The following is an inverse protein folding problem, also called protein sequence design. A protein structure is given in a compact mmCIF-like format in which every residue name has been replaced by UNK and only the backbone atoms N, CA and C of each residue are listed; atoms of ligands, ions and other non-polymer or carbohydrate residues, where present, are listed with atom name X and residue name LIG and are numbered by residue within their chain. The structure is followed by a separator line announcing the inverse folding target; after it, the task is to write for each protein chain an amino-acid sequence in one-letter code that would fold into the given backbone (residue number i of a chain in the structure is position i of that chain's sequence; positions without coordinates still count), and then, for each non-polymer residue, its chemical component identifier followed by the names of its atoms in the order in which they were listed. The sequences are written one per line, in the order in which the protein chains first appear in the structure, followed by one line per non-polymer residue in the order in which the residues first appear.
data_IF_000636964251
#
_entry.id   IF_000636964251
#
_cell.length_a   1.000
_cell.length_b   1.000
_cell.length_c   1.000
_cell.angle_alpha   90.00
_cell.angle_beta   90.00
_cell.angle_gamma   90.00
#
_symmetry.space_group_name_H-M   'P 1'
#
loop_
_entity.id
_entity.type
_entity.pdbx_description
1 polymer ?
#
# COMPACT_ATOMS: atom_id res chain seq x y z
N UNK A 1 0.70 -4.74 15.91
CA UNK A 1 -0.59 -5.92 15.32
C UNK A 1 -0.31 -5.96 13.23
N UNK A 2 0.58 -6.35 12.57
CA UNK A 2 0.81 -5.78 11.36
C UNK A 2 -0.02 -6.77 10.63
N UNK A 3 -0.41 -8.64 11.19
CA UNK A 3 -1.13 -9.31 10.78
C UNK A 3 -2.49 -9.01 10.19
N UNK A 4 -3.00 -7.67 10.66
CA UNK A 4 -4.58 -7.04 10.36
C UNK A 4 -4.09 -6.12 9.51
N UNK A 5 -2.45 -5.75 8.68
CA UNK A 5 -2.61 -4.67 7.82
C UNK A 5 -2.28 -5.88 6.44
N UNK A 6 -3.24 -6.02 5.56
CA UNK A 6 -3.39 -6.92 4.22
C UNK A 6 -2.96 -5.64 2.94
N UNK A 7 -2.60 -6.80 1.95
CA UNK A 7 -2.15 -5.81 0.56
C UNK A 7 -3.01 -6.78 -0.31
N UNK A 8 -3.06 -6.90 -1.68
CA UNK A 8 -4.23 -7.34 -2.59
C UNK A 8 -2.70 -8.34 -3.41
N UNK A 9 -3.12 -9.58 -3.46
CA UNK A 9 -2.03 -10.07 -4.66
C UNK A 9 -2.53 -9.98 -6.04
N UNK A 10 -1.84 -10.24 -7.46
CA UNK A 10 -1.83 -10.23 -8.43
C UNK A 10 -3.41 -10.72 -8.55
N UNK A 11 -3.61 -12.03 -7.93
CA UNK A 11 -4.96 -12.84 -8.18
C UNK A 11 -5.75 -12.20 -7.26
N UNK A 12 -6.30 -11.26 -7.02
CA UNK A 12 -7.36 -10.36 -6.50
C UNK A 12 -7.37 -10.88 -4.81
N UNK A 13 -7.05 -11.68 -4.38
CA UNK A 13 -6.18 -12.40 -2.81
C UNK A 13 -5.84 -11.69 -2.07
N UNK A 14 -6.18 -11.01 -0.67
CA UNK A 14 -5.76 -10.43 0.37
C UNK A 14 -4.44 -11.32 0.92
N UNK A 15 -3.06 -10.52 0.34
CA UNK A 15 -1.82 -10.90 1.63
C UNK A 15 -1.25 -10.48 2.73
N UNK A 16 -1.34 -11.10 3.96
CA UNK A 16 -0.49 -10.76 4.97
C UNK A 16 0.90 -9.83 5.06
N UNK A 17 1.21 -8.75 5.70
CA UNK A 17 2.53 -8.26 4.99
C UNK A 17 3.38 -9.06 6.04
N UNK A 18 3.39 -9.84 7.12
CA UNK A 18 4.21 -10.09 7.27
C UNK A 18 4.47 -11.43 6.80
N UNK A 19 3.87 -11.59 5.60
CA UNK A 19 3.85 -13.61 4.69
C UNK A 19 4.88 -13.04 3.59
N UNK A 20 4.98 -11.84 3.31
CA UNK A 20 5.46 -11.32 2.17
C UNK A 20 6.91 -12.11 1.65
N UNK A 21 7.03 -11.90 0.45
CA UNK A 21 8.53 -12.20 0.45
C UNK A 21 9.28 -11.73 -1.07
N UNK A 22 10.18 -11.45 -1.43
CA UNK A 22 10.81 -10.91 -2.61
C UNK A 22 10.30 -11.88 -3.60
N UNK A 23 9.73 -11.06 -5.10
CA UNK A 23 9.46 -11.85 -5.93
C UNK A 23 7.73 -11.73 -6.06
N UNK A 24 7.15 -11.18 -4.82
CA UNK A 24 5.70 -11.15 -4.67
C UNK A 24 4.98 -9.84 -5.04
N UNK A 25 4.11 -10.14 -5.62
CA UNK A 25 3.64 -8.92 -6.99
C UNK A 25 2.07 -8.31 -6.04
N UNK A 26 2.07 -7.10 -6.03
CA UNK A 26 0.92 -6.79 -5.31
C UNK A 26 0.31 -5.62 -6.05
N UNK A 27 -1.06 -5.13 -5.83
CA UNK A 27 -1.68 -4.28 -6.65
C UNK A 27 -1.77 -3.06 -6.21
N UNK A 28 -1.58 -1.98 -6.84
CA UNK A 28 -1.21 -0.57 -6.21
C UNK A 28 -2.52 0.08 -6.99
N UNK A 29 -3.00 0.94 -6.26
CA UNK A 29 -3.84 2.04 -7.07
C UNK A 29 -3.07 3.62 -6.81
N UNK A 30 -2.90 3.95 -7.59
CA UNK A 30 -2.24 5.46 -7.58
C UNK A 30 -2.89 6.79 -7.81
N UNK A 31 -2.86 7.28 -7.37
CA UNK A 31 -3.70 8.44 -6.83
C UNK A 31 -2.18 9.90 -6.73
N UNK A 32 -3.23 11.05 -7.49
CA UNK A 32 -2.48 12.46 -7.98
C UNK A 32 -2.46 13.14 -6.51
N UNK A 33 -2.93 13.26 -5.22
CA UNK A 33 -2.79 13.15 -3.87
C UNK A 33 -2.82 11.99 -2.90
N UNK A 34 -1.81 12.47 -1.84
CA UNK A 34 -1.68 11.75 -0.79
C UNK A 34 -3.05 11.84 0.05
N UNK A 35 -2.74 10.73 1.15
CA UNK A 35 -4.12 11.24 2.63
C UNK A 35 -3.41 10.58 3.60
N UNK A 36 -3.96 11.82 4.27
CA UNK A 36 -4.14 11.70 6.03
C UNK A 36 -5.26 11.22 6.48
N UNK A 37 -5.41 9.92 7.60
CA UNK A 37 -6.66 10.01 8.01
C UNK A 37 -8.24 9.62 6.86
N UNK A 38 -7.78 9.06 5.68
CA UNK A 38 -8.77 9.05 4.41
C UNK A 38 -8.70 10.19 3.68
N UNK A 39 -8.74 11.37 4.44
CA UNK A 39 -8.79 12.88 3.44
C UNK A 39 -7.49 13.18 2.28
N UNK A 40 -8.05 13.47 1.14
CA UNK A 40 -7.12 13.91 0.56
C UNK A 40 -6.00 15.14 0.56
N UNK A 41 -4.48 15.03 0.88
CA UNK A 41 -3.95 16.31 1.03
C UNK A 41 -2.88 16.69 0.15
N UNK A 42 -3.01 17.88 0.26
CA UNK A 42 -1.60 18.52 -0.97
C UNK A 42 -0.24 18.24 -0.75
N UNK A 43 0.30 17.15 -1.03
CA UNK A 43 1.81 17.04 -0.14
C UNK A 43 2.67 17.28 -1.27
N UNK A 44 3.74 17.96 -0.96
CA UNK A 44 5.03 18.17 -1.40
C UNK A 44 5.99 17.37 -0.97
N UNK A 45 6.76 16.33 -1.80
CA UNK A 45 7.46 15.40 -2.00
C UNK A 45 8.60 15.88 -2.16
N UNK A 46 10.05 15.97 -1.29
CA UNK A 46 11.03 16.88 -1.32
C UNK A 46 12.09 15.53 -0.69
N UNK A 47 12.76 14.84 -2.04
CA UNK A 47 13.71 14.29 -1.81
C UNK A 47 14.75 15.08 -1.66
N UNK A 48 15.94 14.28 -0.99
CA UNK A 48 17.21 14.82 -0.04
C UNK A 48 18.41 13.77 -1.02
#
# INVERSE_FOLDING_TARGET
NAETIKLVGKDKKPISVVSLKEGDEVLVHLTAAGRHFGMAVEETVREK
#
